data_IF_162141281678
#
_entry.id   IF_162141281678
#
_cell.length_a   1.000
_cell.length_b   1.000
_cell.length_c   1.000
_cell.angle_alpha   90.00
_cell.angle_beta   90.00
_cell.angle_gamma   90.00
#
_symmetry.space_group_name_H-M   'P 1'
#
loop_
_entity.id
_entity.type
_entity.pdbx_description
1 polymer ?
#
# COMPACT_ATOMS: atom_id res chain seq x y z
N UNK A 1 -3.34 40.28 -90.42
CA UNK A 1 -3.88 39.08 -89.73
C UNK A 1 -2.97 37.75 -90.20
N UNK A 2 -2.97 36.88 -88.67
CA UNK A 2 -2.45 35.92 -88.39
C UNK A 2 -1.05 35.75 -88.73
N UNK A 3 -0.38 36.18 -86.86
CA UNK A 3 0.97 35.02 -86.89
C UNK A 3 0.74 33.97 -86.01
N UNK A 4 0.95 32.78 -86.55
CA UNK A 4 0.68 30.85 -85.98
C UNK A 4 1.81 30.96 -85.32
N UNK A 5 1.33 30.39 -83.89
CA UNK A 5 2.01 29.96 -83.16
C UNK A 5 3.11 28.93 -82.79
N UNK A 6 4.29 29.02 -81.89
CA UNK A 6 4.85 27.80 -81.58
C UNK A 6 4.88 27.13 -80.24
N UNK A 7 4.13 26.77 -80.35
CA UNK A 7 4.06 25.55 -79.14
C UNK A 7 5.37 25.50 -77.70
N UNK A 8 5.05 26.08 -76.51
CA UNK A 8 6.27 25.85 -75.63
C UNK A 8 6.21 24.21 -75.00
N UNK A 9 7.62 23.66 -75.28
CA UNK A 9 7.89 22.63 -75.39
C UNK A 9 7.67 21.78 -73.57
N UNK A 10 6.47 21.42 -73.52
CA UNK A 10 6.08 20.70 -71.73
C UNK A 10 7.15 19.77 -71.43
N UNK A 11 7.80 19.42 -72.16
CA UNK A 11 8.67 18.30 -72.40
C UNK A 11 9.83 18.56 -70.98
N UNK A 12 10.33 19.42 -70.43
CA UNK A 12 11.13 19.45 -69.64
C UNK A 12 10.51 19.61 -68.35
N UNK A 13 9.55 19.85 -68.33
CA UNK A 13 8.51 19.72 -66.76
C UNK A 13 8.07 18.52 -66.15
N UNK A 14 7.50 17.78 -67.32
CA UNK A 14 7.35 16.63 -67.27
C UNK A 14 8.39 15.25 -66.80
N UNK A 15 9.51 15.81 -67.31
CA UNK A 15 10.99 14.80 -66.35
C UNK A 15 11.09 14.90 -65.36
N UNK A 16 11.34 16.44 -65.27
CA UNK A 16 11.50 16.98 -64.12
C UNK A 16 11.06 16.51 -62.74
N UNK A 17 9.67 16.74 -62.87
CA UNK A 17 8.61 15.85 -62.16
C UNK A 17 8.69 14.38 -61.81
N UNK A 18 8.71 13.79 -62.63
CA UNK A 18 9.34 12.01 -63.28
C UNK A 18 10.51 11.90 -62.05
N UNK A 19 11.42 12.76 -62.06
CA UNK A 19 12.06 11.98 -61.52
C UNK A 19 12.41 12.79 -59.90
N UNK A 20 11.89 13.62 -59.46
CA UNK A 20 11.07 14.02 -58.14
C UNK A 20 10.34 12.78 -57.54
N UNK A 21 9.46 12.39 -58.30
CA UNK A 21 8.74 11.32 -57.68
C UNK A 21 9.22 9.95 -57.49
N UNK A 22 10.05 9.44 -58.58
CA UNK A 22 11.38 8.12 -58.29
C UNK A 22 12.27 8.89 -57.24
N UNK A 23 12.88 9.83 -57.34
CA UNK A 23 13.74 10.31 -55.86
C UNK A 23 12.98 10.06 -54.06
N UNK A 24 11.78 10.54 -54.62
CA UNK A 24 10.87 10.50 -53.39
C UNK A 24 10.25 9.07 -52.60
N UNK A 25 10.12 8.49 -54.13
CA UNK A 25 10.13 6.91 -53.69
C UNK A 25 11.03 5.96 -53.24
N UNK A 26 12.22 6.59 -53.59
CA UNK A 26 13.08 5.74 -52.97
C UNK A 26 13.79 6.16 -52.01
N UNK A 27 13.60 7.38 -51.78
CA UNK A 27 13.82 8.11 -50.45
C UNK A 27 12.90 7.13 -49.67
N UNK A 28 11.64 7.29 -49.31
CA UNK A 28 10.69 6.38 -48.71
C UNK A 28 10.71 4.98 -48.26
N UNK A 29 11.24 4.17 -49.66
CA UNK A 29 11.78 2.56 -49.73
C UNK A 29 12.51 2.61 -48.38
N UNK A 30 13.91 3.96 -48.87
CA UNK A 30 15.07 3.79 -48.04
C UNK A 30 14.54 3.89 -46.17
N UNK A 31 13.87 4.90 -46.00
CA UNK A 31 13.34 5.41 -44.86
C UNK A 31 12.72 4.01 -44.08
N UNK A 32 11.84 3.11 -44.87
CA UNK A 32 11.28 2.13 -44.13
C UNK A 32 11.52 1.15 -44.16
N UNK A 33 12.82 0.90 -44.82
CA UNK A 33 13.88 -0.18 -44.81
C UNK A 33 14.51 0.24 -43.13
N UNK A 34 15.01 1.29 -42.96
CA UNK A 34 16.08 1.61 -41.83
C UNK A 34 15.38 1.78 -40.16
N UNK A 35 14.01 2.09 -40.85
CA UNK A 35 13.14 2.00 -39.39
C UNK A 35 12.13 1.01 -39.13
N UNK A 36 12.69 0.14 -40.02
CA UNK A 36 11.90 -1.48 -39.56
C UNK A 36 12.22 -2.10 -37.97
N UNK A 37 11.12 -1.92 -37.38
CA UNK A 37 11.47 -2.77 -35.91
C UNK A 37 12.54 -3.64 -36.14
N UNK A 38 13.29 -3.58 -34.97
CA UNK A 38 14.86 -4.79 -35.07
C UNK A 38 13.83 -5.85 -34.22
N UNK A 39 13.90 -7.08 -34.74
CA UNK A 39 13.93 -8.31 -33.73
C UNK A 39 14.10 -8.86 -32.72
N UNK A 40 13.90 -8.49 -31.97
CA UNK A 40 13.88 -8.82 -30.84
C UNK A 40 14.27 -10.17 -30.73
N UNK A 41 15.32 -10.43 -30.47
CA UNK A 41 15.28 -11.68 -30.24
C UNK A 41 14.95 -13.03 -28.83
N UNK A 42 14.51 -13.65 -29.42
CA UNK A 42 13.08 -14.55 -28.07
C UNK A 42 11.86 -13.99 -28.18
N UNK A 43 11.24 -12.70 -29.38
CA UNK A 43 10.04 -12.62 -28.74
C UNK A 43 9.29 -13.56 -29.44
N UNK A 44 8.02 -13.42 -29.21
CA UNK A 44 6.64 -14.21 -29.50
C UNK A 44 6.03 -13.63 -30.73
N UNK A 45 5.95 -14.26 -31.67
CA UNK A 45 4.85 -13.53 -32.54
C UNK A 45 3.39 -13.80 -32.76
N UNK A 46 2.65 -12.75 -32.43
CA UNK A 46 0.60 -12.95 -32.28
C UNK A 46 0.15 -12.42 -33.60
N UNK A 47 -0.22 -12.72 -34.24
CA UNK A 47 -0.85 -12.31 -35.44
C UNK A 47 -2.33 -12.03 -34.59
N UNK A 48 -3.41 -10.95 -34.82
CA UNK A 48 -4.36 -10.52 -34.57
C UNK A 48 -5.34 -10.77 -35.56
N UNK A 49 -6.30 -11.31 -35.93
CA UNK A 49 -7.26 -11.51 -37.03
C UNK A 49 -8.18 -10.32 -36.54
N UNK A 50 -9.60 -10.82 -37.50
CA UNK A 50 -10.92 -10.58 -37.26
C UNK A 50 -11.06 -10.91 -36.37
N UNK A 51 -11.28 -12.50 -35.84
CA UNK A 51 -11.93 -13.12 -35.11
C UNK A 51 -11.18 -13.78 -34.16
N UNK A 52 -9.66 -13.30 -33.76
CA UNK A 52 -8.73 -14.65 -32.99
C UNK A 52 -7.91 -13.55 -32.95
N UNK A 53 -6.49 -14.40 -32.02
CA UNK A 53 -5.31 -14.68 -32.10
C UNK A 53 -4.55 -15.87 -32.84
N UNK A 54 -3.81 -15.86 -33.06
CA UNK A 54 -2.87 -16.36 -33.65
C UNK A 54 -1.21 -16.51 -33.05
N UNK A 55 -0.80 -17.43 -31.75
CA UNK A 55 -1.90 -18.15 -31.63
C UNK A 55 -2.78 -18.02 -30.30
N UNK A 56 -3.77 -18.61 -30.05
CA UNK A 56 -4.48 -18.24 -28.97
C UNK A 56 -4.62 -18.59 -28.11
N UNK A 57 -3.34 -19.66 -27.11
CA UNK A 57 -2.47 -20.19 -26.14
C UNK A 57 -1.19 -19.88 -26.70
N UNK A 58 -0.20 -18.77 -25.02
CA UNK A 58 1.13 -18.91 -25.67
C UNK A 58 1.53 -19.33 -24.28
N UNK A 59 2.89 -19.79 -24.07
CA UNK A 59 3.25 -20.30 -23.25
C UNK A 59 4.46 -19.64 -22.92
N UNK A 60 5.29 -19.13 -21.95
CA UNK A 60 6.36 -18.25 -21.60
C UNK A 60 6.74 -18.76 -20.67
N UNK A 61 8.67 -18.55 -20.14
CA UNK A 61 8.75 -18.52 -18.40
C UNK A 61 8.50 -17.21 -17.93
N UNK A 62 8.62 -17.12 -16.89
CA UNK A 62 8.51 -15.86 -15.90
C UNK A 62 9.85 -15.46 -15.93
N UNK A 63 9.54 -14.02 -15.92
CA UNK A 63 10.66 -13.25 -16.73
C UNK A 63 10.32 -11.76 -17.75
N UNK A 64 11.44 -11.18 -18.23
CA UNK A 64 11.13 -10.64 -19.13
C UNK A 64 10.46 -11.46 -20.78
N UNK A 65 10.02 -10.92 -21.33
CA UNK A 65 9.06 -11.47 -22.19
C UNK A 65 8.78 -10.39 -23.13
N UNK A 66 8.84 -10.37 -24.59
CA UNK A 66 8.73 -9.65 -26.01
C UNK A 66 7.32 -10.60 -26.94
N UNK A 67 7.04 -10.32 -27.32
CA UNK A 67 5.30 -10.25 -27.96
C UNK A 67 5.34 -8.67 -28.88
N UNK A 68 5.82 -10.08 -30.17
CA UNK A 68 5.60 -8.93 -31.68
C UNK A 68 4.05 -9.43 -32.54
N UNK A 69 3.11 -8.56 -31.69
CA UNK A 69 1.84 -8.40 -32.21
C UNK A 69 1.74 -7.68 -33.86
N UNK A 70 1.01 -8.18 -34.58
CA UNK A 70 0.90 -8.21 -35.83
C UNK A 70 -0.69 -8.47 -36.04
N UNK A 71 -1.02 -6.74 -36.51
CA UNK A 71 -2.58 -6.50 -37.10
C UNK A 71 -3.24 -6.84 -38.42
N UNK A 72 -3.37 -8.08 -38.58
CA UNK A 72 -3.61 -8.77 -39.82
C UNK A 72 -5.31 -8.79 -39.74
N UNK A 73 -6.29 -7.79 -39.09
CA UNK A 73 -7.54 -7.34 -39.37
C UNK A 73 -7.30 -5.75 -40.19
N UNK A 74 -8.53 -5.89 -40.32
CA UNK A 74 -8.89 -4.13 -40.97
C UNK A 74 -9.52 -3.57 -40.14
N UNK A 75 -9.32 -3.41 -39.13
CA UNK A 75 -9.50 -2.14 -37.66
C UNK A 75 -8.76 -1.95 -37.08
N UNK A 76 -7.86 -0.82 -37.11
CA UNK A 76 -7.42 -0.71 -35.66
C UNK A 76 -7.70 -1.46 -34.15
N UNK A 77 -6.54 -2.01 -33.65
CA UNK A 77 -6.74 -2.67 -32.45
C UNK A 77 -5.88 -2.47 -31.03
N UNK A 78 -6.18 -3.05 -30.27
CA UNK A 78 -5.18 -3.26 -28.95
C UNK A 78 -5.19 -4.99 -28.47
N UNK A 79 -3.63 -5.05 -28.00
CA UNK A 79 -3.34 -6.43 -27.06
C UNK A 79 -2.88 -6.13 -25.69
N UNK A 80 -3.79 -6.83 -24.93
CA UNK A 80 -3.83 -6.29 -23.36
C UNK A 80 -3.32 -8.04 -22.94
N UNK A 81 -2.65 -7.98 -21.39
CA UNK A 81 -2.26 -9.25 -20.93
C UNK A 81 -3.59 -8.96 -19.84
N UNK A 82 -4.25 -9.30 -19.27
CA UNK A 82 -5.29 -9.53 -18.34
C UNK A 82 -5.16 -11.05 -17.28
N UNK A 83 -5.04 -9.83 -16.18
CA UNK A 83 -5.44 -10.76 -14.78
C UNK A 83 -6.45 -10.38 -14.15
N UNK A 84 -7.39 -11.27 -14.24
CA UNK A 84 -9.13 -11.14 -14.05
C UNK A 84 -9.52 -9.65 -14.74
N UNK A 85 -9.52 -8.68 -13.90
CA UNK A 85 -10.05 -7.14 -14.40
C UNK A 85 -8.71 -6.60 -14.67
N UNK A 86 -7.78 -6.75 -14.07
CA UNK A 86 -6.43 -6.03 -14.50
C UNK A 86 -6.10 -5.68 -15.47
N UNK A 87 -5.34 -4.77 -16.10
CA UNK A 87 -4.35 -4.83 -16.93
C UNK A 87 -3.11 -4.81 -16.73
N UNK A 88 -2.51 -5.78 -17.30
CA UNK A 88 -0.74 -6.36 -16.52
C UNK A 88 -0.02 -5.16 -17.62
N UNK A 89 -0.40 -5.42 -18.63
CA UNK A 89 0.69 -4.67 -19.90
C UNK A 89 -0.26 -5.01 -21.27
N UNK A 90 -0.15 -3.39 -21.92
CA UNK A 90 -0.71 -3.03 -23.43
C UNK A 90 -0.36 -2.75 -24.47
N UNK A 91 -0.70 -2.91 -25.92
CA UNK A 91 -0.23 -2.00 -26.68
C UNK A 91 -1.79 -1.45 -27.45
N UNK A 92 -1.65 -0.71 -27.80
CA UNK A 92 -3.02 0.20 -28.30
C UNK A 92 -2.90 0.15 -29.84
N UNK A 93 -3.63 0.98 -30.13
CA UNK A 93 -3.60 1.49 -31.53
C UNK A 93 -2.70 0.87 -32.53
N UNK A 94 -2.86 -0.15 -33.02
CA UNK A 94 -2.06 -1.47 -33.61
C UNK A 94 -3.55 -1.37 -35.09
N UNK A 95 -2.43 -0.27 -35.95
CA UNK A 95 -3.24 -0.32 -37.25
C UNK A 95 -3.16 -1.28 -38.53
N UNK A 96 -4.32 -1.71 -39.12
CA UNK A 96 -3.88 -2.82 -40.11
C UNK A 96 -2.52 -2.89 -40.87
N UNK A 97 -2.41 -4.18 -41.04
CA UNK A 97 -0.95 -4.47 -41.42
C UNK A 97 -0.01 -3.74 -40.77
N UNK A 98 0.14 -3.37 -39.66
CA UNK A 98 1.11 -2.71 -38.76
C UNK A 98 1.48 -4.07 -37.57
N UNK A 99 2.66 -3.80 -36.95
CA UNK A 99 3.27 -4.71 -36.31
C UNK A 99 3.99 -3.92 -35.19
N UNK A 100 3.72 -3.85 -34.03
CA UNK A 100 4.36 -3.52 -32.58
C UNK A 100 4.49 -4.29 -31.16
N UNK A 101 5.70 -4.22 -31.05
CA UNK A 101 5.84 -4.92 -29.48
C UNK A 101 5.32 -4.41 -28.23
N UNK A 102 5.44 -5.41 -27.70
CA UNK A 102 5.15 -5.14 -26.26
C UNK A 102 6.08 -5.85 -25.11
N UNK A 103 6.86 -5.38 -24.79
CA UNK A 103 7.80 -6.05 -23.66
C UNK A 103 7.37 -6.46 -22.37
N UNK A 104 7.23 -7.39 -21.57
CA UNK A 104 6.71 -7.45 -19.98
C UNK A 104 7.70 -7.90 -19.01
N UNK A 105 7.68 -7.68 -17.89
CA UNK A 105 8.33 -9.17 -16.73
C UNK A 105 7.04 -9.43 -16.36
N UNK A 106 6.67 -10.82 -16.38
CA UNK A 106 5.59 -11.51 -15.95
C UNK A 106 6.45 -12.61 -15.03
N UNK A 107 5.08 -12.42 -13.85
CA UNK A 107 5.28 -13.32 -13.21
C UNK A 107 4.74 -14.73 -13.35
N UNK A 108 4.54 -15.90 -12.94
CA UNK A 108 4.54 -16.97 -13.12
C UNK A 108 2.75 -17.29 -12.90
N UNK A 109 2.05 -17.49 -13.46
CA UNK A 109 0.80 -17.74 -13.46
C UNK A 109 -0.04 -17.97 -14.70
N UNK A 110 -1.45 -17.89 -14.64
CA UNK A 110 -2.52 -18.26 -16.37
C UNK A 110 -2.83 -16.80 -16.28
N UNK A 111 -2.46 -16.44 -17.41
CA UNK A 111 -2.79 -15.02 -17.96
C UNK A 111 -4.42 -14.65 -19.20
N UNK A 112 -5.20 -14.07 -19.10
CA UNK A 112 -6.03 -13.67 -20.67
C UNK A 112 -5.45 -12.42 -21.24
N UNK A 113 -4.95 -12.94 -22.35
CA UNK A 113 -4.84 -11.84 -23.51
C UNK A 113 -6.09 -11.26 -24.51
N UNK A 114 -6.12 -10.26 -24.81
CA UNK A 114 -7.07 -9.94 -25.91
C UNK A 114 -6.52 -9.71 -26.93
N UNK A 115 -7.80 -10.64 -27.94
CA UNK A 115 -7.23 -10.71 -29.39
C UNK A 115 -8.48 -9.73 -30.51
N UNK A 116 -7.78 -8.35 -30.15
CA UNK A 116 -8.17 -6.96 -30.92
C UNK A 116 -9.70 -7.08 -30.48
N UNK A 117 -10.51 -6.73 -31.23
CA UNK A 117 -12.00 -6.20 -30.69
C UNK A 117 -12.37 -7.04 -29.33
N UNK A 118 -13.28 -6.22 -28.77
CA UNK A 118 -13.66 -6.34 -27.39
C UNK A 118 -14.52 -7.82 -27.42
N UNK A 119 -15.67 -8.08 -28.42
CA UNK A 119 -16.38 -9.05 -28.82
C UNK A 119 -15.38 -11.14 -29.02
N UNK A 120 -14.26 -10.44 -29.40
CA UNK A 120 -13.69 -11.79 -29.81
C UNK A 120 -13.04 -12.70 -28.52
N UNK A 121 -12.60 -13.94 -28.49
CA UNK A 121 -12.66 -14.84 -27.54
C UNK A 121 -11.24 -14.27 -26.92
N UNK A 122 -11.16 -14.41 -25.67
CA UNK A 122 -9.71 -14.10 -25.45
C UNK A 122 -8.53 -15.41 -25.01
N UNK A 123 -7.77 -14.92 -25.53
CA UNK A 123 -6.78 -15.95 -25.79
C UNK A 123 -6.11 -16.39 -23.96
N UNK A 124 -5.51 -17.44 -23.86
CA UNK A 124 -4.29 -17.82 -22.84
C UNK A 124 -2.82 -17.51 -22.98
N UNK A 125 -2.81 -16.61 -21.46
CA UNK A 125 -1.05 -16.80 -21.80
C UNK A 125 -0.44 -17.82 -20.16
N UNK A 126 0.10 -18.40 -20.36
CA UNK A 126 1.05 -19.73 -19.65
C UNK A 126 2.04 -19.01 -19.25
N UNK A 127 2.35 -18.36 -17.83
CA UNK A 127 3.74 -17.84 -17.45
C UNK A 127 4.61 -19.49 -16.53
N UNK A 128 5.05 -19.93 -16.91
CA UNK A 128 5.81 -20.98 -16.54
C UNK A 128 7.05 -20.57 -15.29
N UNK A 129 6.89 -21.08 -14.46
CA UNK A 129 7.72 -20.50 -13.01
C UNK A 129 9.06 -20.77 -13.59
N UNK A 130 10.14 -20.21 -12.81
CA UNK A 130 11.45 -20.14 -13.17
C UNK A 130 12.40 -19.95 -11.93
N UNK A 131 13.85 -20.78 -11.79
CA UNK A 131 14.47 -20.90 -10.59
C UNK A 131 14.64 -19.16 -10.11
N UNK A 132 14.43 -18.00 -10.74
CA UNK A 132 14.77 -16.58 -10.94
C UNK A 132 13.19 -15.89 -10.11
N UNK A 133 12.27 -16.52 -11.19
CA UNK A 133 10.67 -16.28 -10.18
C UNK A 133 10.69 -16.63 -8.87
N UNK A 134 11.21 -17.76 -8.32
CA UNK A 134 11.22 -18.23 -7.67
C UNK A 134 11.72 -17.75 -6.45
N UNK A 135 13.28 -17.52 -6.32
CA UNK A 135 13.67 -16.53 -6.08
C UNK A 135 13.09 -14.84 -5.84
N UNK A 136 12.61 -14.71 -7.00
CA UNK A 136 11.90 -13.33 -6.13
C UNK A 136 10.50 -13.39 -5.88
N UNK A 137 10.09 -14.50 -5.79
CA UNK A 137 8.80 -14.63 -4.40
C UNK A 137 8.96 -14.60 -2.81
N UNK A 138 9.64 -15.44 -2.43
CA UNK A 138 10.86 -15.49 -1.40
C UNK A 138 11.65 -14.03 -1.36
N UNK A 139 12.11 -13.55 -2.22
CA UNK A 139 12.96 -12.00 -1.73
C UNK A 139 12.66 -11.30 -2.96
N UNK A 140 11.08 -10.36 -2.69
CA UNK A 140 10.38 -9.67 -3.30
C UNK A 140 11.51 -8.58 -3.61
N UNK A 141 12.02 -7.90 -5.08
CA UNK A 141 12.67 -6.75 -4.80
C UNK A 141 12.23 -5.83 -4.52
N UNK A 142 12.98 -4.48 -4.09
CA UNK A 142 12.88 -3.67 -3.14
C UNK A 142 11.35 -3.28 -3.74
N UNK A 143 11.07 -2.86 -4.89
CA UNK A 143 10.00 -2.08 -6.11
C UNK A 143 8.73 -2.71 -5.77
N UNK A 144 8.68 -3.88 -5.10
CA UNK A 144 7.91 -4.36 -4.67
C UNK A 144 6.85 -4.23 -3.79
N UNK A 145 7.94 -3.53 -3.17
CA UNK A 145 7.42 -3.33 -1.27
C UNK A 145 6.77 -1.22 -1.46
N UNK A 146 7.24 -0.71 -2.67
CA UNK A 146 6.39 0.71 -3.00
C UNK A 146 5.08 0.74 -2.62
N UNK A 147 4.22 -0.13 -3.26
CA UNK A 147 3.28 -0.35 -2.72
C UNK A 147 2.75 -0.15 -1.44
N UNK A 148 2.81 -1.43 -0.85
CA UNK A 148 3.09 -1.18 0.78
C UNK A 148 3.51 -0.32 1.61
N UNK A 149 4.56 0.50 1.04
CA UNK A 149 4.82 1.48 1.95
C UNK A 149 4.39 2.95 1.74
N UNK A 150 3.70 3.04 0.58
CA UNK A 150 2.44 3.93 0.17
C UNK A 150 1.57 3.95 1.11
N UNK A 151 0.94 2.72 1.34
CA UNK A 151 -0.28 2.14 1.96
C UNK A 151 -0.56 2.39 3.46
N UNK A 152 1.02 2.27 3.88
CA UNK A 152 1.45 2.30 5.54
C UNK A 152 0.98 3.85 5.81
N UNK A 153 2.07 4.64 4.51
CA UNK A 153 2.36 6.12 4.99
C UNK A 153 1.17 6.59 4.84
N UNK A 154 -0.51 6.12 3.88
CA UNK A 154 -1.36 7.05 3.93
C UNK A 154 -2.03 6.28 4.86
N UNK A 155 -2.01 5.32 5.53
CA UNK A 155 -2.57 4.84 6.77
C UNK A 155 -2.06 5.53 8.07
N UNK A 156 -0.77 5.93 7.94
CA UNK A 156 -0.30 6.59 9.40
C UNK A 156 -0.30 8.04 8.97
N UNK A 157 -0.94 8.68 8.43
CA UNK A 157 -1.15 10.16 7.98
C UNK A 157 -2.50 10.69 8.68
N UNK A 158 -3.10 9.40 8.14
CA UNK A 158 -4.83 8.82 8.28
C UNK A 158 -4.80 8.65 9.94
N UNK A 159 -4.11 8.06 10.03
CA UNK A 159 -4.66 8.06 11.78
C UNK A 159 -3.78 8.91 12.48
N UNK A 160 -3.05 9.86 12.35
CA UNK A 160 -2.72 10.94 12.77
C UNK A 160 -3.26 12.14 12.81
N UNK A 161 -4.40 12.15 11.61
CA UNK A 161 -5.52 13.35 11.47
C UNK A 161 -6.61 12.95 12.03
N UNK A 162 -6.78 11.54 12.25
CA UNK A 162 -7.79 10.98 13.54
C UNK A 162 -7.58 11.62 14.74
N UNK A 163 -6.54 11.00 15.19
CA UNK A 163 -6.23 11.63 16.36
C UNK A 163 -6.07 13.31 16.49
N UNK A 164 -5.72 14.26 16.07
CA UNK A 164 -5.43 15.51 16.23
C UNK A 164 -6.80 15.87 15.92
N UNK A 165 -7.99 15.43 15.39
CA UNK A 165 -9.71 16.03 15.05
C UNK A 165 -10.43 15.85 16.26
N UNK A 166 -9.64 14.32 16.81
CA UNK A 166 -10.73 13.49 18.05
C UNK A 166 -9.74 14.20 19.71
N UNK A 167 -8.91 14.74 19.50
CA UNK A 167 -8.36 15.56 20.61
C UNK A 167 -8.59 16.86 20.49
N UNK A 168 -8.78 17.23 19.38
CA UNK A 168 -9.72 18.83 19.83
C UNK A 168 -11.04 18.58 20.04
N UNK A 169 -12.03 17.54 19.57
CA UNK A 169 -12.98 17.11 19.75
C UNK A 169 -13.23 16.82 21.55
N UNK A 170 -12.25 16.35 22.19
CA UNK A 170 -12.03 16.16 23.69
C UNK A 170 -12.05 17.48 24.18
N UNK A 171 -10.72 18.97 23.74
CA UNK A 171 -10.63 20.06 24.30
C UNK A 171 -11.68 20.50 24.43
N UNK A 172 -12.32 20.53 23.26
CA UNK A 172 -13.99 21.14 23.19
C UNK A 172 -15.18 20.85 24.56
N UNK A 173 -15.21 19.47 24.21
CA UNK A 173 -16.18 18.93 25.58
C UNK A 173 -15.65 19.40 26.85
N UNK A 174 -14.24 19.35 27.13
CA UNK A 174 -13.70 19.79 28.74
C UNK A 174 -13.87 20.92 28.51
N UNK A 175 -14.00 22.14 27.67
CA UNK A 175 -14.43 23.64 27.97
C UNK A 175 -15.78 23.77 28.15
N UNK A 176 -16.32 22.94 27.12
CA UNK A 176 -17.73 22.92 27.43
C UNK A 176 -18.25 22.86 28.73
N UNK A 177 -17.20 22.09 29.84
CA UNK A 177 -17.91 21.79 31.18
C UNK A 177 -18.48 20.19 31.23
N UNK A 178 -18.97 19.53 29.98
CA UNK A 178 -19.73 18.44 29.68
C UNK A 178 -18.94 17.40 30.24
N UNK A 179 -18.74 17.04 31.44
CA UNK A 179 -18.35 15.34 31.25
C UNK A 179 -18.45 14.24 31.32
N UNK A 180 -19.56 14.15 30.46
CA UNK A 180 -20.12 12.95 29.66
C UNK A 180 -19.65 12.96 28.41
N UNK A 181 -19.65 14.07 27.85
CA UNK A 181 -19.32 14.12 26.24
C UNK A 181 -17.55 13.98 26.36
N UNK A 182 -16.92 14.51 27.25
CA UNK A 182 -15.61 14.47 27.60
C UNK A 182 -15.31 13.37 28.14
N UNK A 183 -15.87 12.11 28.53
CA UNK A 183 -15.31 11.02 28.56
C UNK A 183 -15.20 10.17 27.60
N UNK A 184 -16.88 10.34 26.75
CA UNK A 184 -16.87 9.77 25.59
C UNK A 184 -15.33 10.42 24.64
N UNK A 185 -15.25 11.15 24.54
CA UNK A 185 -14.27 11.92 23.87
C UNK A 185 -13.01 11.09 23.80
N UNK A 186 -12.06 11.56 25.52
CA UNK A 186 -11.47 11.15 25.71
C UNK A 186 -11.25 9.45 25.43
N UNK A 187 -12.08 8.88 25.32
CA UNK A 187 -12.03 7.19 24.88
C UNK A 187 -11.88 7.33 23.90
N UNK A 188 -12.14 7.95 22.68
CA UNK A 188 -12.26 7.85 21.12
C UNK A 188 -10.75 8.29 21.13
N UNK A 189 -10.25 9.37 21.56
CA UNK A 189 -8.93 10.35 21.38
C UNK A 189 -7.88 9.13 21.65
N UNK A 190 -7.84 8.34 22.83
CA UNK A 190 -7.22 7.42 22.91
C UNK A 190 -6.89 6.65 22.77
N UNK A 191 -8.24 5.73 21.54
CA UNK A 191 -8.02 4.43 21.16
C UNK A 191 -7.28 5.00 19.82
N UNK A 192 -7.22 6.19 19.58
CA UNK A 192 -7.05 6.80 18.04
C UNK A 192 -4.96 6.50 18.52
N UNK A 193 -4.79 7.49 19.52
CA UNK A 193 -3.20 7.27 20.11
C UNK A 193 -2.66 5.70 20.20
N UNK A 194 -3.68 5.38 20.21
CA UNK A 194 -3.15 3.22 20.22
C UNK A 194 -2.76 3.34 19.12
N UNK A 195 -3.91 2.88 18.38
CA UNK A 195 -3.51 2.54 16.67
C UNK A 195 -2.27 2.87 15.97
N UNK A 196 -1.66 4.33 16.65
CA UNK A 196 -0.43 4.56 15.81
C UNK A 196 0.70 4.02 16.31
N UNK A 197 0.58 3.00 17.58
CA UNK A 197 1.56 2.09 18.27
C UNK A 197 3.24 2.94 18.27
N UNK A 198 3.78 1.90 17.54
CA UNK A 198 5.72 2.34 17.49
C UNK A 198 5.77 3.32 16.45
N UNK A 199 4.34 4.24 15.09
CA UNK A 199 4.97 5.23 15.07
C UNK A 199 5.31 6.74 15.97
N UNK A 200 4.51 6.01 17.05
CA UNK A 200 4.83 7.23 18.00
C UNK A 200 6.23 7.60 18.87
N UNK A 201 7.05 5.98 18.79
CA UNK A 201 8.27 6.21 19.20
C UNK A 201 9.23 6.73 18.98
N UNK A 202 8.86 7.19 17.64
CA UNK A 202 10.03 8.53 16.66
C UNK A 202 9.79 9.84 17.33
N UNK A 203 8.87 9.90 18.16
CA UNK A 203 8.55 10.91 18.25
C UNK A 203 8.33 11.29 20.02
N UNK A 204 9.48 10.66 20.85
CA UNK A 204 9.57 10.49 22.21
C UNK A 204 9.50 11.55 22.96
N UNK A 205 9.99 12.67 22.51
CA UNK A 205 9.44 14.07 23.51
C UNK A 205 7.98 14.35 23.18
N UNK A 206 7.15 14.20 21.94
CA UNK A 206 5.29 14.19 22.42
C UNK A 206 4.36 12.75 22.88
N UNK A 207 5.58 12.04 22.97
CA UNK A 207 4.91 10.75 23.74
C UNK A 207 5.17 11.32 25.60
N UNK A 208 6.13 11.80 25.96
CA UNK A 208 6.62 12.08 27.29
C UNK A 208 5.55 13.36 27.78
N UNK A 209 4.87 13.90 26.52
CA UNK A 209 3.60 15.24 26.98
C UNK A 209 2.57 14.76 27.11
N UNK A 210 2.02 13.50 26.03
CA UNK A 210 1.06 13.08 25.38
C UNK A 210 0.28 12.12 26.25
N UNK A 211 1.62 11.38 26.97
CA UNK A 211 0.69 9.85 27.81
C UNK A 211 1.73 9.54 29.14
N UNK A 212 2.50 10.97 29.62
CA UNK A 212 3.12 10.36 30.61
C UNK A 212 1.99 9.42 31.87
N UNK A 213 2.66 8.54 32.81
CA UNK A 213 1.56 8.03 33.68
C UNK A 213 2.46 8.80 35.23
N UNK A 214 1.45 8.73 36.06
CA UNK A 214 1.62 9.33 36.94
C UNK A 214 2.81 8.25 37.70
N UNK A 215 2.26 7.03 37.90
CA UNK A 215 3.80 6.00 38.22
C UNK A 215 4.94 5.78 37.85
N UNK A 216 5.43 6.52 36.85
CA UNK A 216 6.48 6.68 36.26
C UNK A 216 7.23 9.02 36.69
N UNK A 217 6.34 9.65 37.50
CA UNK A 217 6.51 10.75 37.85
C UNK A 217 7.02 10.98 39.24
N UNK A 218 8.23 11.88 40.29
CA UNK A 218 8.23 11.57 41.04
C UNK A 218 7.25 12.44 42.36
N UNK A 219 6.40 13.12 41.76
CA UNK A 219 5.40 14.16 41.86
C UNK A 219 3.56 13.41 41.96
N UNK A 220 3.88 11.99 41.21
CA UNK A 220 2.95 11.16 40.99
C UNK A 220 2.18 12.90 40.16
N UNK A 221 0.17 12.46 40.27
CA UNK A 221 -0.39 13.47 40.13
C UNK A 221 -0.18 14.78 40.56
N UNK A 222 0.26 14.95 41.80
CA UNK A 222 0.79 16.36 42.22
C UNK A 222 2.31 16.62 41.39
N UNK A 223 2.84 15.63 40.49
CA UNK A 223 3.80 16.70 39.34
C UNK A 223 3.47 17.34 38.27
N UNK A 224 4.11 18.26 38.18
CA UNK A 224 4.19 19.33 36.96
C UNK A 224 4.05 18.84 35.69
N UNK A 225 5.20 18.05 35.19
CA UNK A 225 4.82 16.71 34.13
C UNK A 225 3.74 16.07 33.92
N UNK A 226 2.95 15.76 34.63
CA UNK A 226 1.73 14.99 34.70
C UNK A 226 0.58 15.89 34.08
N UNK A 227 0.70 15.10 32.84
CA UNK A 227 0.42 15.78 31.66
C UNK A 227 -0.50 15.30 30.60
N UNK A 228 -0.90 15.44 29.78
CA UNK A 228 -1.43 14.86 28.08
C UNK A 228 -3.14 14.15 28.82
N UNK A 229 -3.06 12.72 28.17
CA UNK A 229 -4.27 11.77 28.28
C UNK A 229 -4.45 11.69 29.66
N UNK A 230 -3.31 11.18 30.20
CA UNK A 230 -3.60 10.58 32.19
C UNK A 230 -3.52 11.67 32.96
N UNK A 231 -3.07 12.46 33.03
CA UNK A 231 -3.85 13.87 33.61
C UNK A 231 -5.20 14.42 33.55
N UNK A 232 -5.99 14.38 31.99
CA UNK A 232 -7.24 14.51 31.63
C UNK A 232 -8.46 13.03 32.46
N UNK A 233 -7.51 11.58 31.93
CA UNK A 233 -8.26 10.52 32.48
C UNK A 233 -8.79 10.73 34.33
N UNK A 234 -7.37 11.16 34.80
CA UNK A 234 -7.17 11.26 36.20
C UNK A 234 -8.34 12.33 36.49
N UNK A 235 -8.63 13.98 36.19
CA UNK A 235 -9.53 14.36 36.33
C UNK A 235 -11.11 14.54 35.99
N UNK A 236 -11.40 13.27 34.77
CA UNK A 236 -11.95 12.90 34.52
C UNK A 236 -13.10 11.84 34.98
N UNK A 237 -12.41 11.16 35.63
CA UNK A 237 -12.77 10.02 35.88
C UNK A 237 -12.29 9.88 38.08
N UNK A 238 -11.29 9.51 38.24
CA UNK A 238 -11.22 10.30 39.76
C UNK A 238 -11.25 11.51 40.75
N UNK A 239 -11.68 13.04 39.85
CA UNK A 239 -11.86 14.19 40.30
C UNK A 239 -13.51 14.10 40.06
N UNK A 240 -14.00 13.08 39.20
CA UNK A 240 -15.41 13.52 38.54
C UNK A 240 -15.49 15.02 37.79
N UNK A 241 -14.72 15.74 37.26
CA UNK A 241 -14.43 17.14 36.74
C UNK A 241 -13.79 17.71 35.82
N UNK A 242 -13.91 18.70 34.96
CA UNK A 242 -13.77 19.01 33.79
C UNK A 242 -12.84 20.35 34.46
N UNK A 243 -12.65 20.67 35.30
CA UNK A 243 -11.89 22.04 36.24
C UNK A 243 -10.24 21.89 36.06
N UNK A 244 -9.70 23.13 35.73
CA UNK A 244 -8.67 22.94 35.34
C UNK A 244 -8.28 21.86 34.31
N UNK A 245 -8.83 21.49 33.47
CA UNK A 245 -8.64 20.26 32.59
C UNK A 245 -7.97 21.17 31.11
N UNK A 246 -8.97 22.65 31.32
CA UNK A 246 -8.96 23.06 29.66
C UNK A 246 -7.70 23.38 29.06
N UNK A 247 -6.34 23.54 29.83
CA UNK A 247 -5.09 24.24 29.25
C UNK A 247 -4.22 22.59 28.88
N UNK A 248 -4.43 21.48 29.68
CA UNK A 248 -3.68 20.50 29.35
C UNK A 248 -4.44 20.02 28.01
N UNK A 249 -6.04 19.79 28.12
CA UNK A 249 -6.66 19.23 27.02
C UNK A 249 -6.25 20.16 25.63
N UNK A 250 -6.17 21.62 25.93
CA UNK A 250 -5.73 22.42 24.11
C UNK A 250 -4.30 21.99 24.48
N UNK A 251 -3.79 21.41 25.34
CA UNK A 251 -1.76 21.46 24.99
C UNK A 251 -1.71 19.64 24.02
N UNK A 252 -2.94 19.05 24.93
CA UNK A 252 -2.63 17.55 24.13
C UNK A 252 -3.25 17.62 22.54
N UNK A 253 -4.02 18.54 22.00
CA UNK A 253 -4.63 18.96 20.98
C UNK A 253 -3.00 19.35 19.61
N UNK A 254 -2.97 20.61 20.37
CA UNK A 254 -2.03 21.37 19.96
C UNK A 254 -0.29 19.98 19.88
N UNK A 255 0.01 19.15 20.31
CA UNK A 255 0.46 17.89 20.48
C UNK A 255 0.31 17.05 19.62
N UNK A 256 -1.13 16.61 19.56
CA UNK A 256 -1.37 15.35 18.32
C UNK A 256 -1.37 16.17 17.02
N UNK A 257 -1.43 17.74 16.33
CA UNK A 257 -0.89 18.36 15.39
C UNK A 257 0.64 18.62 14.97
N UNK A 258 1.06 18.58 16.16
CA UNK A 258 2.75 18.39 16.08
C UNK A 258 2.86 16.85 15.43
N UNK A 259 2.16 15.62 16.49
CA UNK A 259 2.64 14.30 16.30
C UNK A 259 2.19 14.03 14.48
N UNK A 260 1.28 14.47 14.09
CA UNK A 260 0.50 14.08 12.55
C UNK A 260 1.19 15.18 11.84
N UNK A 261 2.56 15.99 12.14
CA UNK A 261 3.21 16.65 10.91
C UNK A 261 4.23 16.02 10.96
N UNK A 262 4.44 15.49 12.23
CA UNK A 262 5.94 14.42 12.14
C UNK A 262 5.61 12.73 11.53
N UNK A 263 4.48 12.25 11.80
CA UNK A 263 3.94 11.04 11.01
C UNK A 263 4.32 11.11 9.70
N UNK A 264 3.89 12.22 8.87
CA UNK A 264 4.11 12.59 7.51
C UNK A 264 4.89 12.75 6.98
N UNK A 265 6.50 12.47 7.62
CA UNK A 265 7.47 12.85 7.19
C UNK A 265 8.15 11.68 7.60
N UNK A 266 8.01 10.14 8.80
CA UNK A 266 8.47 9.95 8.84
C UNK A 266 8.48 9.07 7.13
N UNK A 267 10.34 8.43 7.51
CA UNK A 267 11.08 7.39 6.32
C UNK A 267 10.45 6.22 6.95
N UNK A 268 10.01 4.74 6.24
CA UNK A 268 9.63 3.58 6.76
C UNK A 268 10.82 3.09 5.49
N UNK A 269 11.63 1.97 6.24
CA UNK A 269 12.03 0.62 5.02
C UNK A 269 11.01 -0.47 4.75
N UNK A 270 11.27 -1.02 4.10
CA UNK A 270 10.25 -2.20 3.88
C UNK A 270 10.19 -3.26 5.35
N UNK A 271 11.31 -3.78 6.19
CA UNK A 271 11.99 -4.04 7.08
C UNK A 271 10.99 -3.51 8.63
N UNK A 272 10.81 -2.15 8.31
CA UNK A 272 9.93 -1.57 9.95
C UNK A 272 8.84 -1.78 9.40
N UNK A 273 7.76 -2.14 8.34
CA UNK A 273 6.59 -2.38 8.79
C UNK A 273 6.04 -3.60 9.82
N UNK A 274 6.81 -4.73 9.33
CA UNK A 274 6.31 -6.17 10.51
C UNK A 274 7.58 -5.84 11.37
N UNK A 275 8.45 -5.03 11.45
CA UNK A 275 9.55 -5.15 12.79
C UNK A 275 9.03 -3.63 13.50
N UNK A 276 8.41 -2.62 13.59
CA UNK A 276 8.02 -1.43 14.53
C UNK A 276 6.41 -2.55 14.77
N UNK A 277 5.70 -3.52 14.62
CA UNK A 277 4.56 -4.23 14.71
C UNK A 277 5.09 -5.20 15.51
N UNK A 278 5.88 -6.20 15.44
CA UNK A 278 6.36 -7.09 16.23
C UNK A 278 6.94 -6.24 17.56
N UNK A 279 7.78 -5.25 17.84
CA UNK A 279 7.97 -4.66 18.74
C UNK A 279 6.84 -4.10 19.59
N UNK A 280 6.00 -3.38 18.86
CA UNK A 280 4.73 -3.15 19.51
C UNK A 280 4.05 -4.35 20.43
N UNK A 281 3.75 -5.44 19.59
CA UNK A 281 3.03 -6.52 20.27
C UNK A 281 4.25 -6.94 21.44
N UNK A 282 5.08 -6.77 21.56
CA UNK A 282 5.99 -7.12 22.58
C UNK A 282 5.63 -6.44 23.76
N UNK A 283 6.25 -5.15 23.46
CA UNK A 283 5.85 -3.74 24.61
C UNK A 283 4.42 -3.83 25.27
N UNK A 284 3.84 -4.11 24.18
CA UNK A 284 2.16 -4.56 24.82
C UNK A 284 2.10 -5.53 26.24
N UNK A 285 2.88 -6.72 25.60
CA UNK A 285 2.69 -8.00 26.18
C UNK A 285 3.42 -8.18 27.88
N UNK A 286 4.74 -7.67 27.29
CA UNK A 286 5.74 -6.78 28.47
C UNK A 286 5.58 -6.73 29.43
N UNK A 287 4.66 -4.97 29.31
CA UNK A 287 4.35 -3.69 30.07
C UNK A 287 2.87 -3.37 30.51
N UNK A 288 2.28 -3.16 29.25
CA UNK A 288 0.92 -2.23 29.30
C UNK A 288 -0.37 -3.25 29.55
N UNK A 289 -0.02 -4.51 29.08
CA UNK A 289 -1.29 -5.41 29.91
C UNK A 289 -1.52 -5.85 31.11
N UNK A 290 -0.19 -5.99 31.26
CA UNK A 290 -0.02 -6.68 32.94
C UNK A 290 -0.41 -5.29 34.36
N UNK A 291 0.23 -4.08 33.68
CA UNK A 291 0.34 -2.71 34.41
C UNK A 291 -0.68 -2.35 34.41
N UNK A 292 -1.69 -2.31 33.55
CA UNK A 292 -2.88 -1.39 32.73
C UNK A 292 -2.54 0.00 32.65
N UNK A 293 -3.16 0.65 31.41
CA UNK A 293 -2.80 1.37 30.98
C UNK A 293 -3.98 3.27 31.72
N UNK A 294 -5.04 2.57 31.63
CA UNK A 294 -5.97 3.38 31.98
C UNK A 294 -6.27 3.28 33.33
N UNK A 295 -5.31 3.87 34.28
CA UNK A 295 -5.77 3.19 36.14
C UNK A 295 -7.07 3.98 36.66
N UNK A 296 -7.57 4.73 35.64
CA UNK A 296 -8.39 5.58 36.56
C UNK A 296 -9.90 5.05 35.55
N UNK A 297 -9.62 5.55 34.51
CA UNK A 297 -11.17 4.87 33.50
C UNK A 297 -11.15 3.63 33.44
N UNK A 298 -10.13 2.33 33.96
CA UNK A 298 -10.46 0.99 33.26
C UNK A 298 -10.71 0.60 31.78
N UNK A 299 -10.17 1.62 30.57
CA UNK A 299 -10.62 1.39 29.76
C UNK A 299 -9.64 0.66 28.91
N UNK A 300 -8.71 -0.54 29.22
CA UNK A 300 -7.46 -0.94 28.67
C UNK A 300 -7.97 -1.91 27.90
N UNK A 301 -9.01 -2.63 27.28
CA UNK A 301 -9.74 -3.08 26.56
C UNK A 301 -9.73 -2.99 25.06
N UNK A 302 -11.10 -1.60 25.31
CA UNK A 302 -11.13 -0.71 24.56
C UNK A 302 -9.48 -0.27 23.60
N UNK A 303 -8.76 0.06 24.62
CA UNK A 303 -7.07 0.57 24.34
C UNK A 303 -5.71 -0.41 22.93
N UNK A 304 -6.32 -1.65 23.86
CA UNK A 304 -5.72 -3.01 23.40
C UNK A 304 -6.55 -3.24 21.78
N UNK A 305 -7.82 -3.32 21.63
CA UNK A 305 -8.45 -3.60 20.68
C UNK A 305 -7.69 -2.38 19.63
N UNK A 306 -7.97 -1.29 19.65
CA UNK A 306 -7.57 -0.19 18.87
C UNK A 306 -5.64 -0.38 18.59
N UNK A 307 -4.59 -0.62 19.25
CA UNK A 307 -3.94 -1.26 19.45
C UNK A 307 -3.47 -2.50 18.44
N UNK A 308 -4.29 -3.61 18.78
CA UNK A 308 -4.50 -4.39 17.88
C UNK A 308 -4.76 -4.38 16.08
N UNK A 309 -5.99 -3.12 16.10
CA UNK A 309 -5.95 -2.52 14.82
C UNK A 309 -4.91 -2.27 13.99
N UNK A 310 -4.16 -1.53 14.42
CA UNK A 310 -3.25 -0.81 14.36
C UNK A 310 -2.29 -1.91 13.69
N UNK A 311 -1.61 -2.94 14.55
CA UNK A 311 -0.99 -4.56 14.00
C UNK A 311 -1.38 -4.85 13.05
N UNK A 312 -2.59 -5.18 13.18
CA UNK A 312 -3.50 -5.78 11.82
C UNK A 312 -3.19 -5.07 10.47
N UNK A 313 -3.51 -3.82 10.75
CA UNK A 313 -3.11 -2.59 9.74
C UNK A 313 -1.75 -3.00 8.81
N UNK A 314 -0.95 -2.92 9.59
CA UNK A 314 0.40 -3.39 9.43
C UNK A 314 0.95 -4.98 8.67
N UNK A 315 0.05 -5.91 8.94
CA UNK A 315 0.27 -6.71 8.47
C UNK A 315 -0.78 -7.26 7.21
N UNK A 316 -1.89 -6.31 7.18
CA UNK A 316 -2.72 -5.97 5.97
C UNK A 316 -1.95 -5.30 4.81
N UNK A 317 -0.94 -4.33 4.92
CA UNK A 317 -0.17 -3.80 3.74
C UNK A 317 0.84 -4.74 3.44
N UNK A 318 1.61 -5.87 4.03
CA UNK A 318 2.26 -7.12 3.65
C UNK A 318 1.72 -8.21 2.96
N UNK A 319 0.01 -8.38 2.99
CA UNK A 319 -0.34 -9.61 3.11
C UNK A 319 -0.37 -10.15 1.52
N UNK A 320 -0.04 -9.38 0.45
CA UNK A 320 -0.15 -9.63 -0.88
C UNK A 320 1.26 -10.46 -0.70
N UNK A 321 2.38 -9.68 -0.25
CA UNK A 321 3.68 -10.19 -0.41
C UNK A 321 4.21 -11.77 -0.25
N UNK A 322 3.68 -11.51 1.65
CA UNK A 322 3.67 -12.75 2.69
C UNK A 322 2.68 -13.48 2.02
N UNK A 323 1.55 -13.77 1.41
CA UNK A 323 0.68 -14.69 1.08
C UNK A 323 1.28 -15.41 -0.54
N UNK A 324 2.11 -14.74 -1.23
CA UNK A 324 2.75 -15.31 -2.01
C UNK A 324 3.77 -15.80 -1.92
N UNK A 325 5.12 -14.92 -1.11
CA UNK A 325 6.06 -15.41 -0.25
C UNK A 325 6.10 -16.85 1.04
N UNK A 326 5.32 -16.79 1.50
CA UNK A 326 5.36 -17.75 2.55
C UNK A 326 3.56 -17.85 3.56
N UNK A 327 2.66 -18.20 2.26
CA UNK A 327 1.60 -18.17 2.89
C UNK A 327 0.98 -19.10 4.46
N UNK A 328 1.74 -19.88 4.96
CA UNK A 328 1.69 -20.59 6.00
C UNK A 328 2.06 -19.22 7.13
N UNK A 329 3.10 -18.69 6.97
CA UNK A 329 3.13 -17.39 7.66
C UNK A 329 1.99 -16.13 7.93
N UNK A 330 1.61 -16.16 6.85
CA UNK A 330 0.28 -14.83 6.78
C UNK A 330 -0.93 -15.79 7.28
N UNK A 331 -1.38 -16.90 7.39
CA UNK A 331 -2.32 -17.66 7.71
C UNK A 331 -2.24 -17.59 9.50
N UNK A 332 -0.50 -17.25 9.64
CA UNK A 332 -0.30 -17.26 11.17
C UNK A 332 -0.63 -16.08 12.04
N UNK A 333 -0.16 -15.05 10.78
CA UNK A 333 -0.72 -14.11 11.51
C UNK A 333 -1.81 -13.35 11.92
N UNK A 334 -2.62 -13.96 11.00
CA UNK A 334 -4.38 -13.54 10.43
C UNK A 334 -4.78 -14.49 12.20
N UNK A 335 -4.72 -15.98 12.12
CA UNK A 335 -4.91 -16.83 13.34
C UNK A 335 -4.39 -15.85 14.60
N UNK A 336 -3.34 -15.67 14.73
CA UNK A 336 -3.02 -14.23 15.93
C UNK A 336 -3.48 -13.50 16.14
N UNK A 337 -4.28 -12.55 15.24
CA UNK A 337 -4.79 -11.60 15.25
C UNK A 337 -5.97 -11.85 15.94
N UNK A 338 -7.01 -12.79 14.99
CA UNK A 338 -8.51 -13.71 15.67
C UNK A 338 -8.23 -13.74 17.32
N UNK A 339 -6.97 -14.67 17.65
CA UNK A 339 -7.22 -15.18 18.55
C UNK A 339 -7.15 -13.41 19.96
N UNK A 340 -5.89 -13.19 19.40
CA UNK A 340 -5.62 -11.93 20.41
C UNK A 340 -7.21 -11.22 20.69
N UNK A 341 -7.88 -10.58 19.43
CA UNK A 341 -9.23 -10.06 19.60
C UNK A 341 -9.96 -10.79 20.61
N UNK A 342 -10.33 -11.65 20.24
CA UNK A 342 -11.18 -13.05 20.98
C UNK A 342 -10.40 -12.78 22.81
N UNK A 343 -9.64 -12.92 22.84
CA UNK A 343 -9.17 -12.67 24.27
C UNK A 343 -8.94 -11.11 24.63
N UNK A 344 -9.30 -10.34 24.01
CA UNK A 344 -9.69 -8.74 24.52
C UNK A 344 -11.52 -8.65 24.86
N UNK A 345 -11.96 -9.02 23.53
CA UNK A 345 -13.32 -8.87 23.71
C UNK A 345 -13.63 -9.89 25.51
N UNK A 346 -13.06 -10.92 25.35
CA UNK A 346 -13.41 -11.80 26.33
C UNK A 346 -13.10 -10.50 28.28
N UNK A 347 -11.51 -10.12 27.83
CA UNK A 347 -10.85 -9.05 28.57
C UNK A 347 -12.10 -8.01 29.45
N UNK A 348 -12.90 -7.69 28.74
CA UNK A 348 -14.09 -6.21 27.82
C UNK A 348 -14.99 -7.11 28.80
N UNK A 349 -15.36 -8.25 29.09
CA UNK A 349 -16.36 -9.06 29.92
C UNK A 349 -16.16 -8.99 31.48
N UNK A 350 -14.69 -9.72 31.49
CA UNK A 350 -14.22 -9.94 32.43
C UNK A 350 -12.74 -9.57 32.93
N UNK A 351 -12.48 -8.14 33.33
CA UNK A 351 -10.87 -7.79 33.19
C UNK A 351 -10.11 -8.01 34.47
N UNK A 352 -10.11 -9.66 34.96
CA UNK A 352 -9.96 -10.52 35.78
C UNK A 352 -7.82 -10.61 35.13
N UNK A 353 -7.03 -10.67 36.28
CA UNK A 353 -5.51 -10.70 35.65
C UNK A 353 -5.27 -11.88 34.94
N UNK A 354 -6.34 -12.95 35.25
CA UNK A 354 -6.37 -14.07 34.16
C UNK A 354 -6.71 -13.72 32.54
N UNK A 355 -7.27 -12.77 32.52
CA UNK A 355 -7.90 -12.05 31.19
C UNK A 355 -6.67 -11.59 30.67
N UNK A 356 -6.10 -10.66 31.46
CA UNK A 356 -4.91 -10.05 31.15
C UNK A 356 -3.40 -10.67 30.84
N UNK A 357 -3.30 -11.65 31.38
CA UNK A 357 -2.83 -12.79 30.91
C UNK A 357 -3.00 -13.49 29.62
N UNK A 358 -4.30 -14.41 29.15
CA UNK A 358 -4.69 -14.49 27.82
C UNK A 358 -4.32 -13.15 26.81
N UNK A 359 -4.52 -12.22 26.88
CA UNK A 359 -4.04 -10.69 25.88
C UNK A 359 -2.91 -10.97 26.06
N UNK A 360 -1.74 -10.93 26.81
CA UNK A 360 -0.38 -10.70 26.94
C UNK A 360 -0.08 -11.86 26.04
N UNK A 361 -0.81 -12.91 26.62
CA UNK A 361 -0.25 -14.37 25.81
C UNK A 361 -0.35 -14.08 24.12
N UNK A 362 -1.98 -13.54 23.34
CA UNK A 362 -2.22 -13.36 22.09
C UNK A 362 -0.95 -12.27 21.72
N UNK A 363 -0.50 -11.03 22.27
CA UNK A 363 0.10 -10.28 22.21
C UNK A 363 1.32 -10.81 21.45
N UNK A 364 2.08 -11.98 23.27
CA UNK A 364 3.80 -12.20 22.18
C UNK A 364 3.51 -13.38 21.42
N UNK A 365 2.68 -14.18 21.16
CA UNK A 365 2.27 -15.20 19.79
C UNK A 365 2.38 -14.06 18.72
N UNK A 366 1.57 -12.93 18.32
CA UNK A 366 1.07 -12.15 17.69
C UNK A 366 2.51 -11.54 17.07
N UNK A 367 3.52 -11.17 18.23
CA UNK A 367 4.61 -10.53 17.97
C UNK A 367 5.53 -11.47 17.63
N UNK A 368 5.27 -13.05 17.63
CA UNK A 368 6.05 -13.56 17.07
C UNK A 368 6.18 -14.12 15.70
N UNK A 369 4.62 -13.66 15.17
CA UNK A 369 4.48 -14.43 13.93
C UNK A 369 4.70 -12.82 13.29
N UNK A 370 4.48 -11.76 13.70
CA UNK A 370 5.11 -11.06 13.03
C UNK A 370 6.47 -11.14 12.46
N UNK A 371 6.93 -11.25 13.60
CA UNK A 371 8.83 -11.21 13.92
C UNK A 371 9.51 -12.09 12.43
N UNK A 372 8.43 -13.31 12.32
CA UNK A 372 8.57 -14.07 11.14
C UNK A 372 8.60 -13.77 9.27
N UNK A 373 7.60 -12.24 9.52
CA UNK A 373 7.63 -11.58 8.08
C UNK A 373 8.95 -11.03 7.40
N UNK A 374 9.58 -10.33 8.00
CA UNK A 374 11.14 -10.31 7.44
C UNK A 374 11.51 -10.84 6.67
N UNK A 375 11.67 -12.46 7.57
CA UNK A 375 12.83 -12.68 6.72
C UNK A 375 11.83 -13.97 6.38
N UNK A 376 10.94 -14.27 6.17
CA UNK A 376 10.10 -14.72 5.13
C UNK A 376 9.82 -13.99 4.10
N UNK A 377 10.06 -12.85 4.10
CA UNK A 377 10.30 -11.79 2.64
C UNK A 377 12.17 -11.57 2.10
N UNK A 378 12.93 -12.24 2.72
CA UNK A 378 14.42 -11.80 2.25
C UNK A 378 14.28 -10.36 2.86
N UNK A 379 14.02 -9.88 3.89
CA UNK A 379 14.23 -8.53 4.56
C UNK A 379 15.12 -8.85 5.99
N UNK A 380 16.25 -9.58 5.89
CA UNK A 380 16.77 -9.02 6.87
C UNK A 380 18.15 -8.67 6.95
N UNK A 381 18.29 -8.24 8.29
CA UNK A 381 19.01 -6.96 8.60
C UNK A 381 20.49 -7.10 8.86
#
# INVERSE_FOLDING_TARGET
>A
MTDSHAPRSMTPMLVGAGALAVAGLVAFAWAARTNAPQPVDGALQVAVTETACAPMALTVPAGPASFVIRNDSSRPLEWEILDGVMVVAERENIAPGFTATLTERLKPGTYQITCGLLSNPRGTLTVTATAASEAARTAPPLAEFIGPLSEMQVRLIQAGAALERDAKGLADAIAAGDLGAARTAYATARADWARLGTATARASDLVNRMSPTAAMLAGREGDPGFTGFHRIEYGLWSQGSTEGLEPVARSLAEDAGALRTRLREITLAPADIAGDAARLARHLAEGQVRQGVNLYSGQDAAEFAAALDGLAGAAQVLSPLVTAAAPEAAARVQAEIDRTRTAIDAMTADPSPAARDRVAHGFTALAGALDALNPALGLET
#
